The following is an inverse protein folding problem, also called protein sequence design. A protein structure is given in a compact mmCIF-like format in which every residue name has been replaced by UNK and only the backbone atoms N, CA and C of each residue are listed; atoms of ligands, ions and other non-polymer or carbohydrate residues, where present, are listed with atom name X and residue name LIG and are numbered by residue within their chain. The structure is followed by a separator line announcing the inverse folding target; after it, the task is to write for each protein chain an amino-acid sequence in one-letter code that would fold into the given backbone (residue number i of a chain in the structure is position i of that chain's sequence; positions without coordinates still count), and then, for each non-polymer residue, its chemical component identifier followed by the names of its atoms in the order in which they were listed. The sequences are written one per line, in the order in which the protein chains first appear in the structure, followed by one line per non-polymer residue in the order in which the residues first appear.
data_IF_681744460885
#
_entry.id   IF_681744460885
#
_cell.length_a   1.000
_cell.length_b   1.000
_cell.length_c   1.000
_cell.angle_alpha   90.00
_cell.angle_beta   90.00
_cell.angle_gamma   90.00
#
_symmetry.space_group_name_H-M   'P 1'
#
loop_
_entity.id
_entity.type
_entity.pdbx_description
1 polymer ?
#
# COMPACT_ATOMS: atom_id res chain seq x y z
N UNK A 1 -5.04 -11.15 27.15
CA UNK A 1 -4.54 -9.64 27.53
C UNK A 1 -5.74 -9.31 28.15
N UNK A 2 -5.10 -8.26 29.04
CA UNK A 2 -6.71 -7.84 29.18
C UNK A 2 -7.02 -6.85 29.02
N UNK A 3 -7.84 -5.84 28.60
CA UNK A 3 -8.37 -4.54 28.08
C UNK A 3 -7.74 -3.56 28.03
N UNK A 4 -6.81 -3.59 29.08
CA UNK A 4 -5.93 -2.93 29.68
C UNK A 4 -4.88 -2.52 29.50
N UNK A 5 -3.87 -3.99 29.21
CA UNK A 5 -2.39 -4.11 29.19
C UNK A 5 -1.68 -3.30 27.77
N UNK A 6 -0.94 -2.48 27.61
CA UNK A 6 -0.27 -1.96 26.47
C UNK A 6 0.36 -3.38 25.77
N UNK A 7 -0.16 -3.11 24.22
CA UNK A 7 0.93 -3.93 23.55
C UNK A 7 2.16 -4.17 23.38
N UNK A 8 3.15 -5.11 23.62
CA UNK A 8 4.53 -4.94 23.32
C UNK A 8 4.79 -4.89 22.34
N UNK A 9 5.26 -3.87 21.04
CA UNK A 9 5.84 -4.01 19.95
C UNK A 9 7.30 -3.97 20.18
N UNK A 10 7.75 -4.89 19.09
CA UNK A 10 8.72 -4.90 18.42
C UNK A 10 8.78 -4.14 16.63
N UNK A 11 9.77 -3.14 16.47
CA UNK A 11 9.62 -2.32 15.47
C UNK A 11 11.03 -2.69 14.35
N UNK A 12 10.84 -3.61 13.36
CA UNK A 12 12.10 -3.53 12.45
C UNK A 12 11.95 -2.86 11.20
N UNK A 13 12.75 -2.65 11.22
CA UNK A 13 12.77 -1.60 10.08
C UNK A 13 13.12 -0.10 10.47
N UNK A 14 14.07 1.10 10.63
CA UNK A 14 13.71 2.57 10.99
C UNK A 14 14.08 3.32 9.88
N UNK A 15 13.28 2.86 8.21
CA UNK A 15 13.37 3.91 7.56
C UNK A 15 12.67 4.84 7.71
N UNK A 16 12.29 5.67 6.68
CA UNK A 16 10.74 6.36 6.27
C UNK A 16 9.77 5.98 7.32
N UNK A 17 8.88 5.00 6.65
CA UNK A 17 8.15 4.14 6.98
C UNK A 17 8.31 3.82 8.33
N UNK A 18 9.43 2.97 8.76
CA UNK A 18 9.39 2.40 10.19
C UNK A 18 9.67 3.19 11.19
N UNK A 19 10.35 4.86 10.58
CA UNK A 19 9.93 5.80 11.99
C UNK A 19 8.99 6.45 12.53
N UNK A 20 8.05 6.81 10.71
CA UNK A 20 6.44 7.23 11.11
C UNK A 20 5.63 5.75 12.10
N UNK A 21 5.95 4.51 11.62
CA UNK A 21 5.10 3.50 12.46
C UNK A 21 5.79 3.31 13.66
N UNK A 22 6.70 3.53 14.26
CA UNK A 22 7.34 3.51 15.61
C UNK A 22 7.21 5.28 16.13
N UNK A 23 6.42 5.90 15.77
CA UNK A 23 5.94 7.63 15.77
C UNK A 23 4.78 7.02 16.57
N UNK A 24 3.83 6.52 15.92
CA UNK A 24 2.24 5.99 15.88
C UNK A 24 2.70 5.41 17.33
N UNK A 25 2.88 3.97 17.06
CA UNK A 25 3.09 3.10 18.57
C UNK A 25 3.19 4.18 19.52
N UNK A 26 4.48 4.88 19.50
CA UNK A 26 4.70 5.68 20.71
C UNK A 26 4.04 6.63 21.44
N UNK A 27 2.56 7.06 20.37
CA UNK A 27 2.19 8.20 21.03
C UNK A 27 0.81 7.46 21.34
N UNK A 28 0.53 6.27 20.73
CA UNK A 28 -0.61 5.47 21.18
C UNK A 28 -0.52 4.42 22.56
N UNK A 29 -1.26 4.97 23.74
CA UNK A 29 -1.40 4.51 25.01
C UNK A 29 -1.47 2.85 24.41
N UNK A 30 -2.33 2.27 23.81
CA UNK A 30 -2.51 0.80 23.45
C UNK A 30 -1.14 0.15 23.53
N UNK A 31 -0.11 0.82 23.36
CA UNK A 31 1.22 0.03 22.72
C UNK A 31 2.13 0.61 23.73
N UNK A 32 3.32 0.12 23.83
CA UNK A 32 4.52 0.24 24.56
C UNK A 32 5.78 -0.59 23.83
N UNK A 33 6.76 0.04 22.86
CA UNK A 33 7.86 -0.23 22.31
C UNK A 33 8.62 -0.95 22.82
N UNK A 34 9.15 -2.19 23.04
CA UNK A 34 9.73 -3.22 23.86
C UNK A 34 11.15 -3.01 23.02
N UNK A 35 11.31 -2.81 21.60
CA UNK A 35 12.36 -2.68 21.10
C UNK A 35 12.60 -2.21 19.69
N UNK A 36 13.28 -1.32 19.15
CA UNK A 36 13.53 -0.72 17.80
C UNK A 36 14.52 -1.51 17.15
N UNK A 37 14.46 -1.81 16.10
CA UNK A 37 15.23 -2.57 15.38
C UNK A 37 16.18 -2.40 14.30
N UNK A 38 17.24 -1.85 13.62
CA UNK A 38 18.14 -1.56 12.80
C UNK A 38 19.27 -2.20 12.47
N UNK A 39 19.92 -2.27 11.42
CA UNK A 39 21.19 -2.90 11.22
C UNK A 39 22.12 -1.45 11.46
N UNK A 40 21.82 -0.46 10.82
CA UNK A 40 22.38 0.63 11.16
C UNK A 40 22.04 1.21 11.94
N UNK A 41 23.11 3.10 12.65
CA UNK A 41 22.47 3.86 13.35
C UNK A 41 21.60 4.89 12.04
N UNK A 42 20.64 5.21 12.75
CA UNK A 42 19.79 6.57 12.62
C UNK A 42 19.22 7.30 13.37
N UNK A 43 19.32 8.73 12.92
CA UNK A 43 18.66 9.64 13.92
C UNK A 43 17.26 9.01 14.06
N UNK A 44 16.83 8.59 15.30
CA UNK A 44 15.15 8.11 15.83
C UNK A 44 14.73 10.07 15.95
N UNK A 45 13.01 9.94 15.40
CA UNK A 45 12.74 11.61 15.38
C UNK A 45 12.02 11.52 16.77
N UNK A 46 12.08 12.76 17.42
CA UNK A 46 10.90 13.15 18.26
C UNK A 46 11.18 12.54 19.67
N UNK A 47 10.15 11.75 20.36
CA UNK A 47 9.53 10.53 21.28
C UNK A 47 10.57 9.55 21.75
N UNK A 48 11.18 9.13 20.03
CA UNK A 48 11.92 7.90 20.17
C UNK A 48 12.97 8.08 20.03
N UNK A 49 13.93 9.34 20.60
CA UNK A 49 15.49 9.57 20.63
C UNK A 49 15.99 9.15 22.04
N UNK A 50 14.98 8.56 22.81
CA UNK A 50 15.51 8.16 24.07
C UNK A 50 15.49 6.58 23.91
N UNK A 51 15.37 5.54 22.62
CA UNK A 51 15.11 4.56 22.86
C UNK A 51 16.80 3.80 21.99
N UNK A 52 17.29 2.51 22.74
CA UNK A 52 18.33 2.09 22.10
C UNK A 52 17.78 1.33 20.64
N UNK A 53 18.96 1.37 20.07
CA UNK A 53 18.71 0.26 18.29
C UNK A 53 19.79 -1.01 18.73
N UNK A 54 18.28 -1.86 18.69
CA UNK A 54 18.90 -3.42 18.86
C UNK A 54 19.39 -3.35 17.09
N UNK A 55 20.42 -4.53 16.88
CA UNK A 55 20.76 -4.93 15.72
C UNK A 55 20.11 -5.97 15.05
N UNK A 56 19.83 -6.61 15.84
CA UNK A 56 18.93 -8.44 15.91
C UNK A 56 17.69 -8.34 16.00
N UNK A 57 17.03 -8.58 14.62
CA UNK A 57 15.22 -8.82 14.60
C UNK A 57 15.01 -10.03 15.67
N UNK A 58 16.27 -11.29 15.24
CA UNK A 58 15.82 -12.68 16.00
C UNK A 58 16.66 -12.21 18.16
N UNK A 59 17.69 -11.73 18.16
CA UNK A 59 18.01 -11.31 19.42
C UNK A 59 16.74 -10.75 20.33
N UNK A 60 15.90 -9.19 19.17
CA UNK A 60 14.99 -8.53 20.34
C UNK A 60 13.65 -9.67 19.84
N UNK A 61 13.39 -10.26 19.20
CA UNK A 61 12.22 -11.21 19.45
C UNK A 61 12.29 -12.00 20.86
N UNK A 62 13.61 -12.57 20.89
CA UNK A 62 13.87 -13.91 21.76
C UNK A 62 13.77 -13.14 23.57
N UNK A 63 14.34 -12.15 23.37
CA UNK A 63 14.62 -11.23 24.99
C UNK A 63 13.67 -10.83 25.00
N UNK A 64 13.06 -9.71 24.15
CA UNK A 64 11.60 -8.86 24.28
C UNK A 64 10.71 -10.00 24.48
N UNK A 65 10.14 -10.89 23.71
CA UNK A 65 9.06 -11.60 23.54
C UNK A 65 7.97 -10.78 23.68
N UNK A 66 7.59 -10.16 22.36
CA UNK A 66 6.97 -9.03 22.32
C UNK A 66 5.47 -9.78 21.59
N UNK A 67 4.44 -9.03 21.86
CA UNK A 67 3.17 -9.13 21.58
C UNK A 67 2.34 -9.13 19.87
N UNK A 68 3.70 -8.05 19.83
CA UNK A 68 3.50 -7.76 18.06
C UNK A 68 4.55 -7.31 17.49
N UNK A 69 4.93 -7.68 16.00
CA UNK A 69 6.04 -7.22 15.38
C UNK A 69 5.81 -6.31 14.49
N UNK A 70 6.19 -5.47 14.06
CA UNK A 70 6.04 -4.50 13.34
C UNK A 70 7.07 -4.26 12.44
N UNK A 71 6.72 -4.56 11.23
CA UNK A 71 8.17 -5.00 10.20
C UNK A 71 7.89 -4.14 8.88
N UNK A 72 8.93 -3.04 9.04
CA UNK A 72 8.90 -1.71 8.02
C UNK A 72 10.13 -1.75 7.45
N UNK A 73 10.97 -3.22 7.55
CA UNK A 73 12.25 -3.70 6.24
C UNK A 73 11.95 -3.27 4.45
N UNK A 74 13.48 -3.68 4.19
CA UNK A 74 13.08 -3.69 2.62
C UNK A 74 12.29 -4.99 2.66
N UNK A 75 11.56 -5.59 1.06
CA UNK A 75 10.83 -6.36 1.07
C UNK A 75 11.11 -7.63 1.15
N UNK A 76 12.25 -8.19 0.76
CA UNK A 76 13.02 -9.22 0.29
C UNK A 76 12.98 -9.94 2.05
N UNK A 77 13.22 -8.95 3.01
CA UNK A 77 13.26 -9.68 4.51
C UNK A 77 11.40 -10.11 5.47
N UNK A 78 10.30 -9.06 4.38
CA UNK A 78 9.42 -9.09 5.08
C UNK A 78 9.06 -10.71 5.66
N UNK A 79 9.14 -11.85 4.81
CA UNK A 79 8.44 -13.01 4.50
C UNK A 79 8.83 -13.85 5.73
N UNK A 80 10.22 -13.80 5.71
CA UNK A 80 10.80 -14.65 6.92
C UNK A 80 10.90 -13.84 7.89
N UNK A 81 10.90 -12.59 8.47
CA UNK A 81 10.76 -11.90 9.68
C UNK A 81 8.94 -12.60 10.28
N UNK A 82 8.06 -12.04 9.31
CA UNK A 82 6.81 -11.85 9.79
C UNK A 82 6.63 -13.33 10.07
N UNK A 83 7.37 -14.92 9.26
CA UNK A 83 6.68 -16.07 9.96
C UNK A 83 7.79 -16.52 11.02
N UNK A 84 9.06 -16.01 11.28
CA UNK A 84 9.59 -15.76 12.38
C UNK A 84 9.22 -15.19 13.52
N UNK A 85 8.32 -14.00 13.67
CA UNK A 85 7.57 -13.45 14.49
C UNK A 85 5.62 -14.41 14.64
N UNK A 86 5.28 -15.18 13.79
CA UNK A 86 4.46 -15.74 14.44
C UNK A 86 4.51 -16.70 14.88
N UNK A 87 5.96 -17.61 14.72
CA UNK A 87 6.27 -18.97 15.03
C UNK A 87 6.58 -18.52 16.92
N UNK A 88 7.27 -17.53 17.20
CA UNK A 88 7.37 -16.67 18.53
C UNK A 88 6.01 -16.16 19.38
N UNK A 89 4.68 -16.13 18.22
CA UNK A 89 3.56 -16.12 18.96
C UNK A 89 3.03 -14.81 18.92
N UNK A 90 3.66 -13.65 18.09
CA UNK A 90 3.19 -12.38 18.04
C UNK A 90 2.37 -12.48 16.98
N UNK A 91 1.57 -11.31 17.16
CA UNK A 91 0.37 -10.55 15.95
C UNK A 91 1.79 -9.96 15.09
N UNK A 92 1.29 -9.65 13.72
CA UNK A 92 2.47 -9.22 12.59
C UNK A 92 1.75 -7.84 12.06
N UNK A 93 1.95 -6.69 12.22
CA UNK A 93 1.59 -5.70 11.08
C UNK A 93 3.30 -6.02 9.98
N UNK A 94 3.27 -5.40 8.78
CA UNK A 94 3.85 -5.71 7.85
C UNK A 94 4.05 -5.20 7.13
N UNK A 95 4.95 -4.05 6.54
CA UNK A 95 4.77 -3.37 5.29
C UNK A 95 4.66 -4.03 4.40
N UNK A 96 4.06 -2.86 3.01
CA UNK A 96 3.72 -3.34 1.56
C UNK A 96 4.83 -3.36 0.67
N UNK A 97 5.41 -4.23 -0.68
CA UNK A 97 4.73 -5.25 -0.84
C UNK A 97 5.03 -6.35 0.52
N UNK A 98 3.88 -7.32 0.61
CA UNK A 98 3.85 -8.64 1.47
C UNK A 98 5.21 -9.16 1.45
N UNK A 99 5.29 -9.53 0.16
CA UNK A 99 6.38 -10.47 -0.06
C UNK A 99 7.15 -10.27 -1.24
N UNK A 100 8.17 -10.78 -1.88
CA UNK A 100 8.69 -10.83 -3.54
C UNK A 100 8.20 -11.64 -4.26
N UNK A 101 7.31 -12.61 -3.31
CA UNK A 101 7.18 -13.89 -4.27
C UNK A 101 5.86 -14.14 -3.69
N UNK A 102 4.51 -14.92 -4.48
CA UNK A 102 3.23 -15.10 -4.25
C UNK A 102 3.39 -16.13 -3.60
N UNK A 103 4.41 -16.90 -3.03
CA UNK A 103 4.88 -18.21 -2.46
C UNK A 103 5.00 -18.25 -1.10
N UNK A 104 6.13 -16.74 -0.67
CA UNK A 104 6.69 -16.24 0.37
C UNK A 104 5.19 -15.69 1.11
N UNK A 105 4.02 -14.66 0.25
CA UNK A 105 3.17 -13.76 0.38
C UNK A 105 1.78 -15.37 1.28
N UNK A 106 1.98 -16.34 0.54
CA UNK A 106 0.82 -17.11 0.86
C UNK A 106 1.69 -17.73 2.42
N UNK A 107 2.89 -18.11 2.24
CA UNK A 107 3.54 -18.75 3.48
C UNK A 107 3.35 -18.10 4.73
N UNK A 108 3.47 -16.52 4.55
CA UNK A 108 2.84 -15.62 5.85
C UNK A 108 1.60 -15.67 6.00
N UNK A 109 0.55 -15.79 4.78
CA UNK A 109 -0.76 -15.51 5.60
C UNK A 109 -0.66 -17.01 6.29
N UNK A 110 -0.16 -18.19 5.70
CA UNK A 110 -0.57 -19.62 6.14
C UNK A 110 0.36 -19.72 7.39
N UNK A 111 1.28 -18.89 7.87
CA UNK A 111 2.07 -18.98 9.28
C UNK A 111 1.13 -18.11 10.25
N UNK A 112 0.20 -16.98 9.86
CA UNK A 112 -0.98 -16.39 10.82
C UNK A 112 -1.69 -17.12 11.03
N UNK A 113 -2.49 -18.15 10.29
CA UNK A 113 -3.65 -18.70 10.38
C UNK A 113 -2.86 -20.25 11.13
N UNK A 114 -1.83 -20.64 10.50
CA UNK A 114 -1.76 -21.60 11.70
C UNK A 114 -0.96 -21.41 13.14
N UNK A 115 -0.85 -19.93 13.39
CA UNK A 115 -0.33 -19.64 15.21
C UNK A 115 -1.80 -18.95 15.62
N UNK A 116 -3.24 -18.76 14.72
CA UNK A 116 -4.11 -18.11 15.57
C UNK A 116 -3.63 -16.18 15.55
N UNK A 117 -3.03 -15.66 14.74
CA UNK A 117 -2.40 -14.63 15.06
C UNK A 117 -2.91 -13.65 13.77
N UNK A 118 -2.59 -12.58 14.29
CA UNK A 118 -3.36 -11.15 13.16
C UNK A 118 -2.28 -10.91 12.24
N UNK A 119 -2.67 -10.62 10.97
CA UNK A 119 -1.66 -10.42 10.22
C UNK A 119 -2.35 -8.72 9.67
N UNK A 120 -2.18 -7.61 9.73
CA UNK A 120 -1.92 -6.29 8.98
C UNK A 120 -0.98 -5.93 8.28
N UNK A 121 -1.25 -5.96 6.45
CA UNK A 121 -0.69 -5.71 5.64
C UNK A 121 -0.65 -4.04 5.71
N UNK A 122 0.25 -3.32 5.29
CA UNK A 122 0.48 -1.84 5.65
C UNK A 122 -0.28 -1.30 4.35
N UNK A 123 -1.21 -0.99 3.97
CA UNK A 123 -2.18 -0.81 3.06
C UNK A 123 -2.95 0.19 3.62
N UNK A 124 -2.12 1.55 3.54
CA UNK A 124 -2.40 2.91 4.15
C UNK A 124 -3.90 3.41 3.47
N UNK A 125 -3.72 2.70 2.11
CA UNK A 125 -5.21 3.65 1.20
C UNK A 125 -6.56 2.79 1.96
N UNK A 126 -6.35 1.81 2.79
CA UNK A 126 -7.87 1.53 3.17
C UNK A 126 -8.05 2.41 4.30
N UNK A 127 -7.35 2.67 5.19
CA UNK A 127 -7.59 3.62 6.19
C UNK A 127 -7.54 5.72 5.55
N UNK A 128 -7.08 5.64 4.15
CA UNK A 128 -7.04 6.77 3.87
C UNK A 128 -8.66 7.32 3.62
N UNK A 129 -9.24 8.61 4.27
CA UNK A 129 -10.97 9.13 4.43
C UNK A 129 -10.95 9.10 2.68
N UNK A 130 -10.16 10.03 1.94
CA UNK A 130 -10.56 10.13 0.63
C UNK A 130 -10.27 8.80 -0.25
N UNK A 131 -9.92 7.83 0.12
CA UNK A 131 -9.86 6.93 -0.62
C UNK A 131 -11.33 5.46 -0.32
N UNK A 132 -11.55 5.73 0.82
CA UNK A 132 -12.82 4.80 1.79
C UNK A 132 -13.80 6.02 0.79
N UNK A 133 -13.88 6.60 0.59
CA UNK A 133 -15.09 7.62 -0.11
C UNK A 133 -15.30 7.53 -0.97
N UNK A 134 -14.21 7.23 -1.97
CA UNK A 134 -13.86 6.64 -3.36
C UNK A 134 -13.85 5.52 -3.72
N UNK A 135 -13.69 4.48 -3.19
CA UNK A 135 -14.37 3.09 -2.64
C UNK A 135 -15.79 2.75 -2.69
N UNK A 136 -16.28 3.48 -1.71
CA UNK A 136 -17.54 3.84 -1.04
C UNK A 136 -18.85 4.38 -2.34
N UNK A 137 -18.38 5.27 -2.97
CA UNK A 137 -18.78 5.82 -3.83
C UNK A 137 -19.01 4.86 -5.58
N UNK A 138 -17.79 4.17 -5.47
CA UNK A 138 -17.37 3.37 -7.17
C UNK A 138 -18.22 2.15 -6.71
N UNK A 139 -18.48 1.50 -5.38
CA UNK A 139 -19.06 0.71 -5.31
C UNK A 139 -20.72 0.80 -5.29
N UNK A 140 -21.09 2.22 -5.42
CA UNK A 140 -22.13 2.53 -5.73
C UNK A 140 -23.09 2.29 -6.77
N UNK A 141 -22.16 3.07 -7.92
CA UNK A 141 -21.61 2.99 -9.15
C UNK A 141 -22.26 1.77 -9.74
N UNK A 142 -21.73 0.27 -8.97
CA UNK A 142 -22.43 -0.83 -9.83
C UNK A 142 -21.16 -1.17 -11.18
N UNK A 143 -20.80 -2.29 -11.55
CA UNK A 143 -19.87 -2.60 -12.21
C UNK A 143 -20.67 -2.69 -13.58
N UNK A 144 -19.94 -3.12 -14.93
CA UNK A 144 -18.75 -3.25 -15.08
C UNK A 144 -17.93 -2.16 -14.58
N UNK A 145 -16.71 -2.10 -14.07
CA UNK A 145 -15.68 -0.84 -13.71
C UNK A 145 -14.65 -0.96 -14.98
N UNK A 146 -14.33 0.32 -15.07
CA UNK A 146 -12.69 0.58 -15.99
C UNK A 146 -12.58 1.63 -14.63
N UNK A 147 -10.83 0.67 -14.66
CA UNK A 147 -10.27 1.78 -13.21
C UNK A 147 -9.38 1.99 -14.30
N UNK A 148 -8.75 3.57 -13.92
CA UNK A 148 -7.42 4.27 -14.36
C UNK A 148 -7.03 4.66 -12.78
N UNK A 149 -5.49 4.69 -12.70
CA UNK A 149 -4.91 4.47 -11.10
C UNK A 149 -3.38 4.79 -12.29
N UNK A 150 -2.50 6.08 -12.10
CA UNK A 150 -1.16 6.23 -12.19
C UNK A 150 -0.42 6.66 -10.62
N UNK A 151 0.79 6.62 -10.85
CA UNK A 151 1.34 7.30 -9.51
C UNK A 151 3.07 7.68 -10.40
N UNK A 152 3.04 8.92 -10.71
CA UNK A 152 4.52 8.86 -11.35
C UNK A 152 4.58 9.78 -10.72
N UNK A 153 6.23 9.91 -9.84
CA UNK A 153 6.96 10.52 -9.25
C UNK A 153 8.21 11.31 -9.92
N UNK A 154 8.07 12.62 -9.78
CA UNK A 154 9.39 13.37 -10.64
C UNK A 154 10.27 13.50 -9.25
N UNK A 155 10.91 12.91 -9.29
CA UNK A 155 12.01 12.47 -7.89
C UNK A 155 13.88 12.78 -8.57
N UNK A 156 14.45 13.67 -7.49
CA UNK A 156 15.87 14.15 -7.64
C UNK A 156 16.06 14.02 -6.57
N UNK A 157 17.67 14.10 -6.47
CA UNK A 157 18.42 13.63 -5.23
C UNK A 157 17.85 12.85 -4.24
N UNK A 158 17.87 12.92 -2.82
CA UNK A 158 17.65 12.03 -2.09
C UNK A 158 16.66 10.55 -2.46
N UNK A 159 15.20 11.85 -2.59
CA UNK A 159 14.17 10.77 -3.36
C UNK A 159 14.34 10.04 -4.29
N UNK A 160 15.68 10.20 -5.13
CA UNK A 160 16.02 9.62 -6.34
C UNK A 160 16.68 7.99 -6.27
N UNK A 161 17.79 8.66 -5.19
CA UNK A 161 18.46 7.45 -4.44
C UNK A 161 17.57 6.77 -3.82
N UNK A 162 16.50 6.72 -2.79
CA UNK A 162 15.44 5.58 -2.23
C UNK A 162 14.84 5.02 -3.63
N UNK A 163 14.83 5.79 -4.56
CA UNK A 163 14.14 4.85 -5.54
C UNK A 163 15.04 3.75 -6.76
N UNK A 164 15.95 4.50 -6.38
CA UNK A 164 17.60 3.58 -7.02
C UNK A 164 17.66 2.30 -6.06
N UNK A 165 17.47 2.65 -4.77
CA UNK A 165 17.84 1.31 -3.66
C UNK A 165 16.54 0.26 -3.65
N UNK A 166 15.16 0.94 -3.76
CA UNK A 166 14.06 0.13 -3.90
C UNK A 166 13.85 -0.59 -5.23
N UNK A 167 14.47 -0.21 -6.22
CA UNK A 167 14.33 -0.87 -7.87
C UNK A 167 15.56 -2.33 -7.48
N UNK A 168 16.70 -2.31 -6.72
CA UNK A 168 17.47 -3.19 -6.56
C UNK A 168 16.58 -4.27 -6.57
N UNK A 169 15.17 -4.49 -6.12
CA UNK A 169 14.45 -5.61 -5.06
C UNK A 169 13.34 -5.76 -6.11
N UNK A 170 12.66 -4.62 -6.26
CA UNK A 170 11.06 -4.64 -6.41
C UNK A 170 10.59 -3.39 -7.18
N UNK A 171 10.14 -3.51 -8.93
CA UNK A 171 9.96 -2.58 -9.72
C UNK A 171 8.83 -1.58 -9.64
N UNK A 172 9.25 -0.92 -9.98
CA UNK A 172 7.64 0.28 -9.85
C UNK A 172 6.16 -0.07 -9.19
N UNK A 173 6.10 -0.95 -10.58
CA UNK A 173 4.55 -0.92 -10.39
C UNK A 173 4.21 -2.03 -10.09
N UNK A 174 5.34 -3.29 -8.86
CA UNK A 174 4.94 -4.19 -8.00
C UNK A 174 4.82 -3.07 -6.68
N UNK A 175 6.06 -2.63 -6.31
CA UNK A 175 6.04 -1.65 -5.37
C UNK A 175 4.73 -0.61 -4.84
N UNK A 176 4.27 0.25 -5.53
CA UNK A 176 3.25 0.70 -5.77
C UNK A 176 2.29 0.45 -6.27
N UNK A 177 2.18 -0.88 -6.98
CA UNK A 177 0.74 -1.08 -7.79
C UNK A 177 -0.21 -2.25 -6.55
N UNK A 178 0.84 -2.42 -5.75
CA UNK A 178 -0.19 -3.42 -5.11
C UNK A 178 -1.54 -2.80 -4.13
N UNK A 179 -1.09 -1.47 -3.78
CA UNK A 179 -1.75 -0.38 -3.08
C UNK A 179 -3.03 -0.58 -3.99
N UNK A 180 -2.44 -0.16 -5.45
CA UNK A 180 -4.02 0.19 -6.39
C UNK A 180 -4.84 -0.92 -7.10
N UNK A 181 -4.18 -2.14 -6.94
CA UNK A 181 -4.78 -3.23 -7.28
C UNK A 181 -5.49 -3.77 -5.72
N UNK A 182 -5.06 -3.24 -4.71
CA UNK A 182 -6.28 -3.74 -3.60
C UNK A 182 -7.20 -3.05 -3.49
N UNK A 183 -7.10 -1.36 -3.99
CA UNK A 183 -8.55 -0.42 -3.82
C UNK A 183 -8.83 -1.36 -5.63
N UNK A 184 -8.72 -1.41 -6.42
CA UNK A 184 -9.45 -2.24 -7.76
C UNK A 184 -10.16 -3.27 -6.57
N UNK A 185 -9.33 -4.29 -6.22
CA UNK A 185 -10.56 -5.84 -5.49
C UNK A 185 -11.24 -5.52 -4.70
N UNK A 186 -10.97 -3.90 -3.65
CA UNK A 186 -12.09 -3.84 -2.81
C UNK A 186 -12.99 -3.06 -3.57
N UNK A 187 -13.61 -2.54 -4.63
CA UNK A 187 -14.61 -2.03 -5.51
C UNK A 187 -14.97 -3.28 -5.88
N UNK A 188 -14.64 -4.15 -6.81
CA UNK A 188 -15.08 -5.41 -8.17
C UNK A 188 -15.56 -6.14 -6.86
N UNK A 189 -14.78 -6.60 -6.43
CA UNK A 189 -14.79 -8.09 -5.33
C UNK A 189 -14.76 -8.97 -6.45
N UNK A 190 -14.61 -8.88 -7.84
CA UNK A 190 -14.94 -10.05 -8.78
C UNK A 190 -12.49 -10.35 -8.59
N UNK A 191 -12.59 -11.40 -9.67
CA UNK A 191 -11.16 -12.10 -9.69
C UNK A 191 -10.74 -11.76 -11.01
N UNK A 192 -9.36 -11.08 -10.81
CA UNK A 192 -8.59 -11.26 -12.07
C UNK A 192 -8.37 -12.67 -12.83
N UNK A 193 -8.22 -12.72 -13.86
CA UNK A 193 -7.98 -13.28 -14.70
C UNK A 193 -6.87 -13.26 -16.07
N UNK A 194 -6.70 -11.88 -16.44
CA UNK A 194 -5.71 -11.57 -17.58
C UNK A 194 -5.10 -10.76 -16.68
N UNK A 195 -3.77 -10.34 -16.90
CA UNK A 195 -2.99 -9.57 -17.22
C UNK A 195 -1.39 -8.80 -17.94
N UNK A 196 -1.60 -7.67 -18.41
CA UNK A 196 -0.45 -7.12 -19.21
C UNK A 196 0.38 -6.02 -18.66
N UNK A 197 1.66 -6.28 -19.10
CA UNK A 197 2.53 -5.22 -18.61
C UNK A 197 3.95 -4.83 -19.86
N UNK A 198 3.84 -3.68 -19.70
CA UNK A 198 5.36 -3.00 -20.06
C UNK A 198 6.19 -2.22 -19.50
N UNK A 199 7.51 -1.94 -19.98
CA UNK A 199 8.24 -1.46 -19.17
C UNK A 199 8.90 -0.75 -19.71
N UNK A 200 9.85 0.24 -19.70
CA UNK A 200 11.09 0.98 -19.73
C UNK A 200 12.26 1.55 -19.20
N UNK A 201 13.43 0.94 -19.38
CA UNK A 201 14.09 1.55 -18.77
C UNK A 201 14.49 2.98 -19.21
N UNK A 202 14.57 4.59 -18.66
CA UNK A 202 15.00 5.29 -18.61
C UNK A 202 15.96 6.35 -17.56
N UNK A 203 16.74 5.42 -17.31
CA UNK A 203 18.09 5.95 -16.51
C UNK A 203 19.35 4.91 -16.73
N UNK A 204 20.30 5.50 -16.88
CA UNK A 204 21.73 4.64 -16.77
C UNK A 204 21.95 4.08 -15.57
N UNK A 205 21.28 4.56 -14.53
CA UNK A 205 21.73 4.80 -13.24
C UNK A 205 21.19 3.72 -12.85
N UNK A 206 20.45 2.88 -13.17
CA UNK A 206 19.63 1.36 -12.55
C UNK A 206 19.83 0.35 -13.38
N UNK A 207 19.86 -1.18 -12.65
CA UNK A 207 19.91 -2.21 -13.59
C UNK A 207 19.58 -2.35 -14.82
N UNK A 208 20.68 -3.01 -15.82
CA UNK A 208 19.87 -3.43 -17.22
C UNK A 208 18.98 -4.03 -17.04
N UNK A 209 18.37 -4.66 -16.30
CA UNK A 209 17.35 -5.65 -16.16
C UNK A 209 15.90 -5.50 -15.51
N UNK A 210 16.74 -3.95 -14.89
CA UNK A 210 15.00 -3.34 -14.46
C UNK A 210 14.80 -1.62 -15.16
N UNK A 211 13.39 -1.61 -14.96
CA UNK A 211 13.06 -0.38 -15.19
C UNK A 211 12.20 0.57 -14.37
N UNK A 212 12.19 1.58 -14.27
CA UNK A 212 12.10 3.34 -13.78
C UNK A 212 10.57 3.72 -14.44
N UNK A 213 9.52 3.06 -15.24
CA UNK A 213 8.35 3.10 -15.87
C UNK A 213 7.89 2.04 -16.28
N UNK A 214 6.81 2.04 -16.01
CA UNK A 214 5.91 0.77 -16.31
C UNK A 214 4.26 0.67 -16.33
N UNK A 215 3.68 0.29 -17.04
CA UNK A 215 2.76 0.08 -16.79
C UNK A 215 1.79 -1.53 -16.53
N UNK A 216 0.48 -1.97 -16.29
CA UNK A 216 -0.47 -2.93 -16.45
C UNK A 216 -1.59 -3.12 -17.05
N UNK A 217 -2.12 -3.72 -17.64
CA UNK A 217 -3.48 -3.38 -17.73
C UNK A 217 -4.33 -5.21 -17.03
N UNK A 218 -5.12 -5.02 -16.50
CA UNK A 218 -5.59 -6.33 -16.01
C UNK A 218 -7.03 -6.50 -16.29
N UNK A 219 -8.03 -7.57 -15.96
CA UNK A 219 -9.11 -8.20 -16.83
C UNK A 219 -9.53 -8.69 -15.19
N UNK A 220 -11.29 -8.76 -15.08
CA UNK A 220 -11.70 -9.07 -13.82
C UNK A 220 -12.58 -10.60 -14.73
N UNK A 221 -13.24 -11.15 -13.73
CA UNK A 221 -14.55 -12.60 -14.70
C UNK A 221 -15.44 -11.82 -14.07
N UNK A 222 -15.96 -10.32 -13.80
CA UNK A 222 -17.19 -9.48 -14.22
C UNK A 222 -17.42 -8.87 -14.95
N UNK A 223 -15.93 -8.63 -16.30
CA UNK A 223 -16.03 -7.65 -17.44
C UNK A 223 -15.30 -6.91 -17.16
N UNK A 224 -14.85 -6.20 -15.75
CA UNK A 224 -14.27 -5.10 -15.54
C UNK A 224 -12.84 -5.12 -16.08
N UNK A 225 -11.79 -4.42 -16.05
CA UNK A 225 -10.85 -3.66 -16.49
C UNK A 225 -10.48 -2.72 -15.58
N UNK A 226 -8.93 -2.41 -15.56
CA UNK A 226 -7.49 -1.73 -15.03
C UNK A 226 -6.81 -1.34 -15.71
N UNK A 227 -5.95 -0.53 -15.52
CA UNK A 227 -4.48 -0.25 -15.84
C UNK A 227 -3.84 0.65 -14.71
N UNK A 228 -2.46 0.31 -14.14
CA UNK A 228 -2.10 0.94 -13.67
C UNK A 228 -0.95 1.26 -13.86
N UNK A 229 -0.36 2.80 -13.86
CA UNK A 229 1.17 3.11 -14.30
C UNK A 229 2.06 3.47 -12.69
N UNK A 230 3.11 3.28 -13.26
CA UNK A 230 4.05 4.30 -12.37
C UNK A 230 5.33 3.97 -12.68
N UNK A 231 6.01 5.19 -12.28
CA UNK A 231 7.34 6.16 -13.10
C UNK A 231 8.04 6.84 -11.86
N UNK A 232 9.46 6.80 -11.84
CA UNK A 232 10.27 7.38 -10.81
C UNK A 232 11.42 7.76 -11.24
N UNK A 233 12.13 8.89 -11.28
CA UNK A 233 13.23 9.96 -11.30
C UNK A 233 12.83 10.93 -12.16
N UNK A 234 14.01 11.62 -12.24
CA UNK A 234 13.99 12.70 -12.67
C UNK A 234 13.42 13.41 -14.07
N UNK A 235 13.02 12.28 -14.89
CA UNK A 235 12.84 12.44 -16.43
C UNK A 235 11.15 12.15 -16.17
N UNK A 236 10.81 11.67 -15.17
CA UNK A 236 9.25 11.48 -14.82
C UNK A 236 8.73 12.57 -15.18
N UNK A 237 7.32 13.11 -15.62
CA UNK A 237 6.53 14.49 -15.94
C UNK A 237 5.23 14.39 -14.49
N UNK A 238 4.95 15.85 -15.10
CA UNK A 238 3.97 16.33 -13.70
C UNK A 238 2.93 16.13 -14.32
N UNK A 239 2.90 15.73 -15.28
CA UNK A 239 1.70 15.67 -15.97
C UNK A 239 0.29 14.21 -16.23
N UNK A 240 -0.49 15.04 -15.27
CA UNK A 240 -1.40 13.68 -15.29
C UNK A 240 -0.34 12.39 -14.57
N UNK A 241 0.04 12.60 -13.23
CA UNK A 241 0.97 11.90 -12.95
C UNK A 241 -0.32 11.39 -11.48
N UNK A 242 -1.18 11.95 -11.44
CA UNK A 242 -1.88 11.64 -10.16
C UNK A 242 -3.44 11.44 -11.10
N UNK A 243 -3.93 10.38 -11.34
CA UNK A 243 -4.95 9.81 -12.50
C UNK A 243 -5.99 8.60 -11.20
N UNK A 244 -6.75 8.91 -10.94
CA UNK A 244 -7.23 7.80 -9.90
C UNK A 244 -8.95 8.06 -9.71
N UNK A 245 -9.66 7.32 -10.79
CA UNK A 245 -10.37 7.16 -11.60
C UNK A 245 -11.50 6.10 -11.52
N UNK A 246 -12.32 6.12 -11.32
CA UNK A 246 -13.31 4.70 -11.51
C UNK A 246 -14.44 4.88 -12.56
N UNK A 247 -14.72 4.10 -13.47
CA UNK A 247 -15.75 4.35 -14.69
C UNK A 247 -16.95 3.25 -14.20
N UNK A 248 -17.92 3.71 -14.38
CA UNK A 248 -19.25 2.82 -14.75
C UNK A 248 -19.85 2.73 -15.96
N UNK A 249 -21.21 1.85 -16.40
CA UNK A 249 -22.32 2.14 -17.06
C UNK A 249 -23.05 3.14 -16.42
N UNK A 250 -22.91 3.77 -15.13
CA UNK A 250 -23.58 4.74 -14.21
C UNK A 250 -23.16 5.93 -14.11
N UNK A 251 -21.98 6.03 -14.35
CA UNK A 251 -21.42 7.38 -13.94
C UNK A 251 -19.76 7.18 -13.61
N UNK A 252 -18.77 7.86 -12.65
CA UNK A 252 -18.02 7.80 -12.20
C UNK A 252 -17.36 8.61 -11.19
N UNK A 253 -16.37 8.28 -10.34
CA UNK A 253 -15.91 8.81 -9.34
C UNK A 253 -14.36 9.19 -9.19
N UNK A 254 -14.12 10.44 -9.07
CA UNK A 254 -12.41 10.03 -9.65
C UNK A 254 -11.95 11.29 -8.15
N UNK A 255 -11.04 10.78 -7.79
CA UNK A 255 -10.08 12.08 -7.06
C UNK A 255 -9.40 13.01 -8.25
N UNK A 256 -9.70 14.28 -7.50
CA UNK A 256 -8.96 15.67 -8.24
C UNK A 256 -8.36 15.52 -7.04
N UNK A 257 -6.85 16.53 -8.12
CA UNK A 257 -5.93 16.97 -7.35
C UNK A 257 -5.94 18.24 -7.67
N UNK A 258 -6.10 19.44 -6.48
CA UNK A 258 -5.63 21.15 -6.76
C UNK A 258 -5.14 21.32 -7.52
N UNK A 259 -4.85 22.72 -8.55
CA UNK A 259 -4.03 23.29 -9.35
C UNK A 259 -2.90 23.66 -8.34
N UNK A 260 -1.48 22.92 -9.14
CA UNK A 260 -0.31 23.46 -7.94
C UNK A 260 0.30 22.25 -7.07
N UNK A 261 -0.35 21.39 -7.18
CA UNK A 261 0.39 19.70 -6.24
C UNK A 261 1.90 19.57 -7.03
N UNK A 262 2.78 19.00 -5.83
CA UNK A 262 4.33 18.27 -6.50
C UNK A 262 4.00 16.75 -6.71
N UNK A 263 4.63 16.29 -7.70
CA UNK A 263 4.67 14.98 -8.08
C UNK A 263 5.33 14.06 -6.51
N UNK A 264 6.37 14.59 -5.56
CA UNK A 264 6.98 13.65 -5.43
C UNK A 264 7.11 14.09 -3.77
N UNK A 265 6.06 14.64 -3.69
CA UNK A 265 5.89 14.77 -2.20
C UNK A 265 4.92 13.86 -1.73
N UNK A 266 5.15 13.88 -0.41
CA UNK A 266 4.34 11.92 0.41
C UNK A 266 3.27 12.83 1.10
N UNK A 267 3.52 14.19 1.21
CA UNK A 267 1.92 14.78 1.64
C UNK A 267 0.74 15.34 0.64
N UNK A 268 1.74 14.81 -0.68
CA UNK A 268 0.80 15.41 -2.31
C UNK A 268 -0.36 14.01 -2.43
N UNK A 269 0.07 12.89 -2.10
CA UNK A 269 -0.25 11.48 -1.90
C UNK A 269 -1.35 11.55 -1.23
N UNK A 270 -1.47 11.90 0.15
CA UNK A 270 -2.35 11.89 1.14
C UNK A 270 -3.17 13.06 1.20
N UNK A 271 -2.87 14.27 0.90
CA UNK A 271 -4.05 15.54 1.05
C UNK A 271 -4.70 16.18 -0.22
N UNK A 272 -5.40 14.57 -0.34
CA UNK A 272 -6.30 14.81 -1.69
C UNK A 272 -8.02 16.02 -1.69
N UNK A 273 -7.57 16.45 -3.14
CA UNK A 273 -8.54 18.05 -3.04
C UNK A 273 -9.49 17.35 -3.90
N UNK A 274 -10.83 16.96 -3.57
CA UNK A 274 -11.99 16.97 -3.71
C UNK A 274 -12.10 15.25 -4.55
N UNK A 275 -13.48 14.97 -4.39
CA UNK A 275 -14.31 13.81 -4.91
C UNK A 275 -14.90 14.59 -5.96
N UNK A 276 -14.82 14.14 -6.94
CA UNK A 276 -15.71 14.03 -7.92
C UNK A 276 -16.88 13.37 -8.49
N UNK A 277 -17.81 13.54 -8.46
CA UNK A 277 -19.42 12.31 -8.67
C UNK A 277 -19.83 12.50 -10.09
N UNK A 278 -19.72 11.94 -11.15
CA UNK A 278 -20.60 12.80 -12.34
C UNK A 278 -21.21 10.80 -12.51
N UNK A 279 -22.52 11.41 -13.05
CA UNK A 279 -23.93 11.07 -13.18
C UNK A 279 -23.82 10.28 -14.80
N UNK A 280 -24.23 9.14 -15.48
CA UNK A 280 -23.94 9.37 -16.83
C UNK A 280 -25.59 9.32 -17.26
N UNK A 281 -26.68 9.47 -16.56
CA UNK A 281 -27.71 9.72 -16.66
C UNK A 281 -28.13 11.39 -17.27
N UNK A 282 -28.81 11.02 -18.77
CA UNK A 282 -29.07 12.07 -19.75
C UNK A 282 -30.85 12.31 -19.56
N UNK A 283 -31.14 13.41 -19.64
CA UNK A 283 -32.53 13.57 -19.98
C UNK A 283 -33.32 13.46 -21.24
N UNK A 284 -34.48 14.07 -21.94
CA UNK A 284 -34.42 13.48 -23.39
C UNK A 284 -34.20 14.16 -24.28
N UNK A 285 -33.59 14.99 -24.31
CA UNK A 285 -32.60 16.15 -24.89
C UNK A 285 -31.19 15.45 -24.85
N UNK A 286 -30.78 14.55 -24.51
CA UNK A 286 -29.29 14.13 -24.18
C UNK A 286 -28.52 14.92 -23.84
N UNK A 287 -28.88 15.58 -22.96
CA UNK A 287 -27.78 16.20 -21.95
C UNK A 287 -28.14 15.65 -20.62
N UNK A 288 -26.59 15.91 -20.15
CA UNK A 288 -26.74 15.55 -18.39
C UNK A 288 -27.77 16.01 -17.81
N UNK A 289 -28.78 14.91 -16.88
CA UNK A 289 -29.72 15.20 -15.95
C UNK A 289 -29.06 15.40 -14.85
N UNK A 290 -27.99 15.62 -14.07
CA UNK A 290 -27.44 16.64 -13.25
C UNK A 290 -25.78 16.79 -13.45
N UNK A 291 -25.54 17.74 -12.92
CA UNK A 291 -23.89 18.45 -12.66
C UNK A 291 -23.33 17.66 -11.81
N UNK A 292 -22.28 17.70 -11.90
CA UNK A 292 -21.47 17.00 -11.16
C UNK A 292 -21.20 17.35 -9.81
N UNK A 293 -21.07 16.38 -9.00
CA UNK A 293 -21.05 16.54 -7.21
C UNK A 293 -19.64 16.87 -7.25
N UNK A 294 -19.10 17.87 -6.13
CA UNK A 294 -17.40 18.05 -6.06
C UNK A 294 -17.73 17.69 -4.17
N UNK A 295 -17.47 16.62 -3.78
CA UNK A 295 -16.75 15.98 -2.78
C UNK A 295 -16.27 16.92 -1.74
N UNK A 296 -16.00 17.82 -1.04
CA UNK A 296 -14.97 18.35 0.02
C UNK A 296 -14.28 17.28 1.05
N UNK A 297 -12.52 17.40 0.67
CA UNK A 297 -11.98 16.38 1.71
C UNK A 297 -11.52 17.24 2.50
N UNK A 298 -11.86 18.25 2.52
CA UNK A 298 -10.89 18.95 4.13
C UNK A 298 -10.58 18.38 5.13
N UNK A 299 -9.70 18.64 5.85
CA UNK A 299 -8.91 18.06 6.65
C UNK A 299 -8.41 16.88 6.89
N UNK A 300 -8.08 16.14 5.28
CA UNK A 300 -7.22 14.70 5.47
C UNK A 300 -5.95 15.12 6.78
N UNK A 301 -5.76 14.02 7.29
CA UNK A 301 -5.18 13.41 7.80
C UNK A 301 -3.78 13.60 7.08
N UNK A 302 -2.55 13.63 7.40
CA UNK A 302 -1.35 13.93 6.75
C UNK A 302 -0.42 12.50 6.68
N UNK A 303 0.83 11.96 6.40
CA UNK A 303 1.15 11.24 6.26
C UNK A 303 1.36 10.24 7.62
N UNK A 304 2.05 10.76 8.64
CA UNK A 304 1.65 10.39 10.16
C UNK A 304 0.70 10.05 10.39
N UNK A 305 -0.57 11.34 10.51
CA UNK A 305 -1.90 11.16 10.99
C UNK A 305 -2.71 9.60 10.32
N UNK A 306 -2.01 9.02 9.26
CA UNK A 306 -2.60 7.99 8.38
C UNK A 306 -2.08 6.72 9.15
N UNK A 307 -0.78 6.79 9.36
CA UNK A 307 0.20 5.60 10.48
C UNK A 307 -0.50 5.70 11.80
N UNK A 308 -0.99 6.84 12.41
CA UNK A 308 -1.64 6.32 13.30
C UNK A 308 -2.97 5.58 13.22
N UNK A 309 -3.96 6.10 12.11
CA UNK A 309 -4.90 5.13 11.60
C UNK A 309 -4.49 3.55 11.68
N UNK A 310 -3.78 3.49 11.13
CA UNK A 310 -3.40 2.30 10.96
C UNK A 310 -2.87 1.20 11.77
N UNK A 311 -1.65 1.84 13.10
CA UNK A 311 -1.92 1.00 13.63
C UNK A 311 -2.85 1.34 15.14
N UNK A 312 -3.95 2.23 15.02
CA UNK A 312 -5.17 2.24 16.04
C UNK A 312 -5.95 1.32 15.06
N UNK A 313 -5.71 0.37 14.03
CA UNK A 313 -6.47 -0.48 13.46
C UNK A 313 -5.85 -2.01 13.58
N UNK A 314 -4.45 -1.73 13.84
CA UNK A 314 -3.80 -3.15 14.32
C UNK A 314 -3.92 -3.46 15.79
N UNK A 315 -4.16 -2.33 16.85
CA UNK A 315 -4.97 -2.16 17.89
C UNK A 315 -6.20 -2.97 17.98
N UNK A 316 -7.28 -2.47 17.49
CA UNK A 316 -8.41 -2.80 17.05
C UNK A 316 -8.53 -4.30 16.77
N UNK A 317 -7.82 -4.92 15.43
CA UNK A 317 -7.52 -6.03 15.44
C UNK A 317 -7.32 -7.20 16.34
N UNK A 318 -6.23 -6.75 16.80
CA UNK A 318 -5.81 -7.46 18.08
C UNK A 318 -7.06 -7.60 19.35
N UNK A 319 -7.48 -6.26 19.73
CA UNK A 319 -8.27 -6.34 20.52
C UNK A 319 -9.85 -6.88 20.99
N UNK A 320 -10.16 -6.46 19.54
CA UNK A 320 -11.21 -7.21 19.16
C UNK A 320 -11.72 -8.38 18.27
N UNK A 321 -10.23 -8.99 18.33
CA UNK A 321 -10.10 -10.20 17.52
C UNK A 321 -10.64 -10.06 16.19
N UNK A 322 -10.52 -9.14 15.28
CA UNK A 322 -11.18 -8.94 13.63
C UNK A 322 -10.75 -10.17 12.96
N UNK A 323 -12.07 -10.41 12.03
CA UNK A 323 -11.59 -11.08 10.69
C UNK A 323 -10.70 -10.51 9.88
N UNK A 324 -9.78 -11.27 9.66
CA UNK A 324 -9.07 -10.61 8.47
C UNK A 324 -8.64 -11.31 7.16
N UNK A 325 -9.11 -12.45 7.76
CA UNK A 325 -9.34 -13.50 5.99
C UNK A 325 -9.27 -12.36 4.99
N UNK A 326 -10.08 -12.03 4.49
CA UNK A 326 -10.47 -10.62 3.05
C UNK A 326 -8.69 -9.66 3.11
N UNK A 327 -8.37 -9.40 4.22
CA UNK A 327 -7.58 -8.46 3.74
C UNK A 327 -6.34 -9.32 3.83
N UNK A 328 -5.89 -10.30 4.25
CA UNK A 328 -5.08 -11.39 3.70
C UNK A 328 -5.01 -11.92 2.15
N UNK A 329 -6.22 -11.98 1.40
CA UNK A 329 -6.68 -12.89 0.45
C UNK A 329 -6.03 -11.84 -0.53
N UNK A 330 -6.81 -10.15 -0.11
CA UNK A 330 -6.43 -9.11 -1.21
C UNK A 330 -4.86 -9.05 -1.39
N UNK A 331 -3.98 -8.71 -0.24
CA UNK A 331 -3.16 -8.83 -0.41
C UNK A 331 -2.02 -9.46 -0.87
N UNK A 332 -2.67 -11.34 -0.82
CA UNK A 332 -1.56 -11.97 -1.96
C UNK A 332 -2.35 -12.03 -3.54
N UNK A 333 -3.57 -11.72 -3.15
CA UNK A 333 -4.47 -11.68 -4.73
C UNK A 333 -3.41 -10.22 -5.47
N UNK A 334 -3.61 -9.14 -5.07
CA UNK A 334 -3.13 -7.93 -5.29
C UNK A 334 -1.13 -8.29 -5.59
N UNK A 335 -1.07 -8.91 -4.97
CA UNK A 335 1.00 -9.06 -5.21
C UNK A 335 0.52 -9.96 -6.32
N UNK A 336 0.30 -11.05 -6.63
CA UNK A 336 0.25 -11.73 -7.52
C UNK A 336 0.20 -11.51 -9.28
N UNK A 337 -1.13 -10.14 -8.95
CA UNK A 337 -1.56 -9.79 -10.26
C UNK A 337 -0.24 -9.01 -10.88
N UNK A 338 0.45 -7.90 -9.84
CA UNK A 338 1.67 -7.10 -9.67
C UNK A 338 2.51 -8.09 -10.27
N UNK A 339 3.09 -8.89 -10.00
CA UNK A 339 4.30 -9.78 -10.18
C UNK A 339 4.00 -10.60 -11.43
N UNK A 340 2.60 -11.15 -11.80
CA UNK A 340 2.54 -11.46 -13.13
C UNK A 340 2.71 -10.32 -13.88
N UNK A 341 2.06 -9.14 -13.69
CA UNK A 341 2.95 -8.01 -14.52
C UNK A 341 4.20 -7.59 -14.83
N UNK A 342 5.05 -8.02 -13.90
CA UNK A 342 6.51 -7.99 -13.97
C UNK A 342 6.81 -9.14 -14.88
N UNK A 343 6.36 -9.70 -14.54
CA UNK A 343 6.78 -11.14 -15.64
C UNK A 343 6.26 -11.06 -16.88
N UNK A 344 4.93 -10.37 -16.96
CA UNK A 344 4.52 -10.15 -18.87
C UNK A 344 5.26 -9.18 -19.19
N UNK A 345 6.13 -7.93 -18.56
CA UNK A 345 7.33 -6.85 -18.59
C UNK A 345 8.18 -7.70 -19.20
N UNK A 346 8.65 -8.65 -18.69
CA UNK A 346 10.01 -9.47 -18.65
C UNK A 346 10.10 -10.52 -20.03
N UNK A 347 8.76 -11.08 -20.35
CA UNK A 347 8.31 -11.70 -21.61
C UNK A 347 7.79 -11.58 -22.52
N UNK A 348 7.02 -10.54 -22.67
CA UNK A 348 6.44 -9.93 -23.56
C UNK A 348 4.67 -9.93 -23.85
N UNK A 349 4.66 -11.21 -23.09
CA UNK A 349 3.61 -12.28 -23.02
C UNK A 349 2.47 -11.78 -22.11
N UNK A 350 1.04 -12.16 -21.99
CA UNK A 350 -0.14 -12.27 -21.22
C UNK A 350 0.39 -13.19 -20.01
N UNK A 351 -0.51 -12.52 -18.98
CA UNK A 351 0.23 -14.13 -17.99
C UNK A 351 -1.69 -14.20 -17.30
N UNK A 352 -2.26 -15.66 -17.27
CA UNK A 352 -3.28 -15.91 -17.08
C UNK A 352 -3.20 -15.91 -15.86
N UNK A 353 -4.24 -15.46 -14.63
CA UNK A 353 -4.01 -15.77 -13.42
C UNK A 353 -4.65 -17.01 -12.47
#
# INVERSE_FOLDING_TARGET
MSKEQPIRVVVAGLGNMGRSHALAYHNNPGFEIAALVNRSDVPLPGGLAGHEIRRSFDDALREEKPDLASIATYSDSHADYAVKAFEAGCHVFVEKPLATTVADARRVVDAAKANGRKLVIGYILRHHPSWMRLIAEGRKLGGPYVFRMNLNQQSSGPTWETHKQLMQTTSPIVDCGVHYLDVMLQITDARPVEVRGMGVRLSDEIAPTMYNYGHLQVLFDDGSGGWYEAGWGPMISETAFFVKDVISPNGCVSIVMAEGAKSDDIDTHTKTSTIRLHSARTGADGKFARADEMLSMQGEPGHQDLCDLEQAFVLKSIREDLDLSRHMDDAVKSLAVCLAADESVRTGKAVKL
#
